data_IF_231454615497
#
_entry.id   IF_231454615497
#
_cell.length_a   1.000
_cell.length_b   1.000
_cell.length_c   1.000
_cell.angle_alpha   90.00
_cell.angle_beta   90.00
_cell.angle_gamma   90.00
#
_symmetry.space_group_name_H-M   'P 1'
#
loop_
_entity.id
_entity.type
_entity.pdbx_description
1 polymer ?
#
# COMPACT_ATOMS: atom_id res chain seq x y z
N UNK A 1 -28.94 19.50 1.49
CA UNK A 1 -29.21 18.65 2.64
C UNK A 1 -28.34 19.38 3.81
N UNK A 2 -29.47 19.14 4.65
CA UNK A 2 -28.90 19.16 6.16
C UNK A 2 -27.63 19.13 6.52
N UNK A 3 -26.54 20.29 7.01
CA UNK A 3 -25.63 19.67 7.57
C UNK A 3 -26.27 19.14 9.08
N UNK A 4 -26.12 18.28 9.04
CA UNK A 4 -26.21 17.17 10.78
C UNK A 4 -24.87 17.31 11.52
N UNK A 5 -24.87 18.79 11.72
CA UNK A 5 -23.85 18.88 12.83
C UNK A 5 -23.02 18.04 13.77
N UNK A 6 -21.99 18.06 13.43
CA UNK A 6 -21.39 16.57 13.95
C UNK A 6 -21.09 16.68 15.84
N UNK A 7 -22.15 15.82 16.60
CA UNK A 7 -21.70 16.21 17.47
C UNK A 7 -20.54 16.22 18.40
N UNK A 8 -20.55 17.15 19.52
CA UNK A 8 -18.71 17.47 19.83
C UNK A 8 -18.68 16.59 20.64
N UNK A 9 -17.85 15.97 20.96
CA UNK A 9 -17.03 14.61 21.76
C UNK A 9 -16.49 15.21 23.19
N UNK A 10 -16.93 14.91 23.76
CA UNK A 10 -16.06 14.86 25.34
C UNK A 10 -15.70 13.54 25.52
N UNK A 11 -14.17 13.59 25.58
CA UNK A 11 -13.61 12.49 26.43
C UNK A 11 -13.33 12.22 27.69
N UNK A 12 -13.52 12.04 28.65
CA UNK A 12 -13.03 11.90 30.11
C UNK A 12 -12.36 11.06 30.77
N UNK A 13 -11.33 11.26 31.55
CA UNK A 13 -10.41 10.98 32.35
C UNK A 13 -9.73 10.25 31.12
N UNK A 14 -9.14 10.85 30.09
CA UNK A 14 -8.00 9.94 28.94
C UNK A 14 -6.65 10.36 29.48
N UNK A 15 -6.17 9.55 29.80
CA UNK A 15 -4.51 9.66 29.34
C UNK A 15 -4.13 10.19 28.64
N UNK A 16 -3.27 11.56 28.64
CA UNK A 16 -2.31 11.73 27.26
C UNK A 16 -0.67 11.85 27.49
N UNK A 17 -0.26 11.77 26.14
CA UNK A 17 0.95 11.86 26.69
C UNK A 17 1.19 13.23 26.79
N UNK A 18 2.69 13.87 27.38
CA UNK A 18 3.18 15.06 27.61
C UNK A 18 4.42 15.20 26.77
N UNK A 19 4.77 16.32 26.49
CA UNK A 19 5.93 16.54 25.64
C UNK A 19 7.36 16.34 26.42
N UNK A 20 7.70 15.51 27.82
CA UNK A 20 8.35 14.93 28.31
C UNK A 20 8.38 13.74 28.47
N UNK A 21 7.76 12.60 27.82
CA UNK A 21 7.29 11.16 27.51
C UNK A 21 6.56 10.84 28.05
N UNK A 22 6.20 11.67 29.43
CA UNK A 22 4.92 11.12 30.50
C UNK A 22 3.44 10.88 30.02
N UNK A 23 2.93 10.41 30.75
CA UNK A 23 1.43 10.26 30.91
C UNK A 23 0.66 11.23 31.92
N UNK A 24 -0.59 12.00 31.38
CA UNK A 24 -1.39 12.51 33.04
C UNK A 24 -2.66 12.75 32.21
N UNK A 25 -3.60 12.26 33.08
CA UNK A 25 -5.31 12.16 33.07
C UNK A 25 -5.77 13.69 32.30
N UNK A 26 -6.26 13.73 31.47
CA UNK A 26 -7.43 14.92 31.03
C UNK A 26 -8.31 14.45 30.46
N UNK A 27 -9.69 15.55 30.50
CA UNK A 27 -10.30 15.88 29.60
C UNK A 27 -10.27 16.43 28.53
N UNK A 28 -10.88 15.83 26.90
CA UNK A 28 -10.52 16.12 25.61
C UNK A 28 -11.84 16.34 25.02
N UNK A 29 -11.86 17.79 24.71
CA UNK A 29 -13.09 18.23 23.95
C UNK A 29 -13.09 17.90 21.88
N UNK A 30 -13.73 17.34 21.07
CA UNK A 30 -13.63 17.22 20.45
C UNK A 30 -14.77 18.01 19.22
N UNK A 31 -14.39 19.09 18.32
CA UNK A 31 -15.60 19.84 17.65
C UNK A 31 -15.16 19.81 16.45
N UNK A 32 -15.88 19.41 15.75
CA UNK A 32 -15.61 19.54 13.69
C UNK A 32 -14.67 18.26 13.49
N UNK A 33 -14.47 17.45 14.35
CA UNK A 33 -12.86 16.50 13.95
C UNK A 33 -11.69 17.12 14.25
N UNK A 34 -11.83 18.31 15.08
CA UNK A 34 -10.50 18.90 15.75
C UNK A 34 -10.68 19.15 17.24
N UNK A 35 -9.14 19.03 17.68
CA UNK A 35 -9.42 19.01 19.77
C UNK A 35 -9.41 20.45 19.47
N UNK A 36 -10.73 20.59 20.27
CA UNK A 36 -11.00 22.25 20.91
C UNK A 36 -10.64 22.27 21.98
N UNK A 37 -10.29 21.62 22.92
CA UNK A 37 -10.11 22.20 23.98
C UNK A 37 -9.77 20.98 24.51
N UNK A 38 -8.56 21.13 25.25
CA UNK A 38 -7.94 19.64 26.69
C UNK A 38 -7.65 20.65 28.21
N UNK A 39 -7.85 19.73 28.94
CA UNK A 39 -7.81 19.80 30.67
C UNK A 39 -7.59 19.29 31.51
N UNK A 40 -6.70 19.27 32.25
CA UNK A 40 -6.09 18.15 33.46
C UNK A 40 -6.69 18.32 34.75
N UNK A 41 -7.65 19.49 34.59
CA UNK A 41 -8.58 19.70 35.70
C UNK A 41 -9.85 18.46 35.37
N UNK A 42 -10.13 17.47 36.07
CA UNK A 42 -11.16 16.92 35.91
C UNK A 42 -12.82 17.64 36.14
N UNK A 43 -13.96 17.31 34.72
CA UNK A 43 -14.75 17.46 34.59
C UNK A 43 -14.83 19.75 34.55
N UNK A 44 -13.76 19.73 34.44
CA UNK A 44 -13.81 21.80 33.89
C UNK A 44 -14.23 21.32 32.29
N UNK A 45 -13.83 20.64 31.51
CA UNK A 45 -14.49 20.53 30.12
C UNK A 45 -16.21 20.97 30.25
N UNK A 46 -17.06 21.97 29.73
CA UNK A 46 -18.80 21.20 30.29
C UNK A 46 -18.94 20.16 29.28
N UNK A 47 -19.90 19.72 29.47
CA UNK A 47 -20.64 18.62 28.30
C UNK A 47 -22.32 18.67 28.98
N UNK A 48 -22.97 18.75 27.77
CA UNK A 48 -24.83 19.29 28.14
C UNK A 48 -25.29 18.13 27.39
N UNK A 49 -26.35 18.14 26.72
CA UNK A 49 -27.10 17.03 26.14
C UNK A 49 -27.00 16.98 24.55
N UNK A 50 -25.80 17.95 24.16
CA UNK A 50 -25.62 18.01 22.91
C UNK A 50 -24.15 17.36 22.33
N UNK A 51 -23.97 16.93 23.66
CA UNK A 51 -22.07 16.46 23.67
C UNK A 51 -22.28 14.91 23.89
N UNK A 52 -21.62 14.10 22.76
CA UNK A 52 -21.26 12.84 22.94
C UNK A 52 -20.39 12.46 24.15
N UNK A 53 -20.20 11.70 24.59
CA UNK A 53 -19.52 11.92 26.31
C UNK A 53 -19.28 10.35 26.39
N UNK A 54 -17.56 10.26 26.52
CA UNK A 54 -17.06 9.30 26.70
C UNK A 54 -16.30 9.09 27.71
N UNK A 55 -16.48 8.10 28.78
CA UNK A 55 -15.37 7.73 30.08
C UNK A 55 -14.77 6.68 29.41
N UNK A 56 -13.09 7.16 28.96
CA UNK A 56 -12.28 6.50 29.23
C UNK A 56 -11.41 5.39 30.67
N UNK A 57 -11.80 6.09 31.40
CA UNK A 57 -11.76 5.40 32.35
C UNK A 57 -9.94 5.08 32.80
N UNK A 58 -9.09 5.99 32.47
CA UNK A 58 -7.83 5.97 32.17
C UNK A 58 -7.18 5.61 31.13
N UNK A 59 -7.56 5.22 30.04
CA UNK A 59 -7.35 4.97 28.79
C UNK A 59 -6.75 5.92 28.22
N UNK A 60 -5.42 4.98 27.69
CA UNK A 60 -4.65 5.89 26.45
C UNK A 60 -5.44 6.90 25.56
N UNK A 61 -5.19 8.05 25.34
CA UNK A 61 -5.73 8.40 23.89
C UNK A 61 -4.43 9.00 23.34
N UNK A 62 -4.42 7.91 22.00
CA UNK A 62 -3.26 8.05 20.96
C UNK A 62 -4.06 8.90 19.76
N UNK A 63 -2.78 9.72 19.69
CA UNK A 63 -3.24 9.84 17.86
C UNK A 63 -2.98 8.93 17.12
N UNK A 64 -4.23 8.94 15.99
CA UNK A 64 -4.60 8.18 15.43
C UNK A 64 -3.57 7.30 14.40
N UNK A 65 -3.73 6.07 14.12
CA UNK A 65 -1.88 5.32 13.52
C UNK A 65 -1.95 5.50 12.09
N UNK A 66 -1.22 5.79 11.44
CA UNK A 66 -1.16 6.14 9.90
C UNK A 66 -0.11 5.35 9.36
N UNK A 67 -0.45 4.59 8.62
CA UNK A 67 0.15 3.64 7.32
C UNK A 67 0.71 4.92 6.21
N UNK A 68 2.37 4.99 6.31
CA UNK A 68 2.63 5.50 5.16
C UNK A 68 3.16 4.78 3.83
N UNK A 69 2.69 3.29 3.49
CA UNK A 69 2.99 2.96 2.74
C UNK A 69 2.34 1.57 2.29
N UNK A 70 1.01 1.79 1.46
CA UNK A 70 0.03 1.07 1.45
C UNK A 70 -0.78 0.72 0.32
N UNK A 71 -0.89 -0.57 -0.65
CA UNK A 71 -1.88 -0.51 -1.73
C UNK A 71 -3.47 -0.78 -0.99
N UNK A 72 -3.81 0.16 -1.08
CA UNK A 72 -5.77 0.01 -0.63
C UNK A 72 -5.82 -1.04 -1.52
N UNK A 73 -6.08 -0.67 -2.78
CA UNK A 73 -7.19 -1.56 -3.67
C UNK A 73 -6.86 -3.14 -3.41
N UNK A 74 -5.33 -3.39 -3.61
CA UNK A 74 -4.83 -4.75 -3.76
C UNK A 74 -4.88 -5.18 -2.28
N UNK A 75 -4.82 -4.52 -0.86
CA UNK A 75 -4.63 -5.36 0.51
C UNK A 75 -7.07 -5.28 0.22
N UNK A 76 -7.50 -4.31 0.00
CA UNK A 76 -8.77 -4.90 -0.57
C UNK A 76 -8.70 -6.34 -0.90
N UNK A 77 -8.81 -6.34 -2.44
CA UNK A 77 -9.02 -7.61 -2.72
C UNK A 77 -8.18 -8.90 -2.31
N UNK A 78 -6.95 -8.80 -1.84
CA UNK A 78 -6.49 -10.00 -0.41
C UNK A 78 -7.65 -10.31 0.47
N UNK A 79 -8.36 -9.52 0.46
CA UNK A 79 -9.77 -10.11 1.68
C UNK A 79 -10.60 -11.36 1.42
N UNK A 80 -10.47 -11.39 -0.02
CA UNK A 80 -11.56 -12.19 -0.85
C UNK A 80 -10.37 -13.50 -1.45
N UNK A 81 -9.30 -13.39 -0.89
CA UNK A 81 -7.94 -14.11 -1.66
C UNK A 81 -7.74 -15.49 -0.93
N UNK A 82 -7.10 -16.06 -1.84
CA UNK A 82 -6.49 -17.93 -0.81
C UNK A 82 -5.20 -17.23 -0.64
N UNK A 83 -4.81 -17.82 0.57
CA UNK A 83 -3.10 -17.15 1.05
C UNK A 83 -2.47 -18.71 0.45
N UNK A 84 -1.42 -18.38 -0.46
CA UNK A 84 -0.87 -19.15 -0.87
C UNK A 84 0.49 -18.98 -0.50
N UNK A 85 1.13 -18.56 0.18
CA UNK A 85 2.15 -18.80 0.74
C UNK A 85 2.73 -18.50 2.58
N UNK A 86 3.95 -18.55 2.87
CA UNK A 86 4.01 -18.40 4.47
C UNK A 86 3.53 -17.01 5.10
N UNK A 87 3.11 -17.33 6.27
CA UNK A 87 3.09 -18.13 7.09
C UNK A 87 2.06 -19.05 6.78
N UNK A 88 0.70 -18.75 6.12
CA UNK A 88 -0.23 -19.12 6.14
C UNK A 88 -0.71 -21.16 5.50
N UNK A 89 0.34 -21.09 4.08
CA UNK A 89 0.93 -21.86 3.49
C UNK A 89 2.26 -22.19 3.28
N UNK A 90 3.25 -23.45 3.78
CA UNK A 90 4.49 -23.47 3.73
C UNK A 90 5.18 -24.51 3.21
N UNK A 91 4.08 -25.50 2.65
CA UNK A 91 4.02 -26.39 1.20
C UNK A 91 2.98 -26.96 0.09
N UNK A 92 4.30 -27.69 -0.34
CA UNK A 92 3.35 -28.24 -1.60
C UNK A 92 1.89 -28.56 -1.68
N UNK A 93 1.41 -29.67 -0.50
CA UNK A 93 0.51 -30.11 0.14
C UNK A 93 -0.65 -29.22 0.67
N UNK A 94 -0.17 -28.20 1.33
CA UNK A 94 -1.15 -27.41 1.83
C UNK A 94 -1.22 -25.92 0.70
N UNK A 95 -0.68 -25.85 -0.08
CA UNK A 95 -1.09 -25.11 -0.96
C UNK A 95 -2.13 -25.74 -2.08
N UNK A 96 -2.08 -26.84 -2.28
CA UNK A 96 -2.85 -27.94 -3.26
C UNK A 96 -4.49 -27.46 -2.25
N UNK A 97 -4.30 -27.52 -0.93
CA UNK A 97 -5.34 -27.73 0.07
C UNK A 97 -6.33 -26.79 0.12
N UNK A 98 -5.14 -25.12 0.11
CA UNK A 98 -5.87 -23.81 0.27
C UNK A 98 -6.69 -23.90 -0.87
N UNK A 99 -6.16 -24.38 -2.29
CA UNK A 99 -6.88 -23.96 -4.11
C UNK A 99 -7.83 -24.95 -3.95
N UNK A 100 -8.45 -25.77 -3.49
CA UNK A 100 -9.44 -26.70 -3.12
C UNK A 100 -10.76 -26.09 -2.32
N UNK A 101 -10.75 -24.48 -2.19
CA UNK A 101 -12.08 -24.12 -1.97
C UNK A 101 -13.03 -24.45 -3.07
N UNK A 102 -14.25 -24.43 -2.75
CA UNK A 102 -15.64 -24.06 -3.69
C UNK A 102 -15.82 -23.43 -4.17
N UNK A 103 -16.47 -23.31 -5.23
CA UNK A 103 -16.92 -21.98 -5.83
C UNK A 103 -17.13 -21.82 -7.38
N UNK A 104 -17.51 -21.20 -7.85
CA UNK A 104 -17.62 -21.00 -9.52
C UNK A 104 -17.12 -19.39 -9.40
N UNK A 105 -16.65 -19.37 -11.15
CA UNK A 105 -15.37 -18.07 -11.50
C UNK A 105 -14.23 -18.40 -10.78
N UNK A 106 -13.96 -17.13 -11.51
CA UNK A 106 -12.10 -17.06 -10.95
C UNK A 106 -11.77 -17.50 -9.87
N UNK A 107 -10.40 -18.15 -9.12
CA UNK A 107 -9.84 -18.23 -7.90
C UNK A 107 -8.71 -17.53 -8.03
N UNK A 108 -8.90 -16.59 -6.80
CA UNK A 108 -7.43 -15.53 -6.83
C UNK A 108 -6.69 -15.97 -5.52
N UNK A 109 -5.68 -16.54 -5.64
CA UNK A 109 -4.47 -16.34 -4.69
C UNK A 109 -3.58 -15.56 -4.37
N UNK A 110 -2.78 -15.27 -3.63
CA UNK A 110 -2.02 -14.22 -3.07
C UNK A 110 -0.76 -14.90 -2.11
N UNK A 111 0.37 -14.05 -1.81
CA UNK A 111 1.40 -14.26 -1.28
C UNK A 111 2.33 -15.31 -1.50
N UNK A 112 2.22 -15.90 -2.57
CA UNK A 112 2.88 -17.16 -3.13
C UNK A 112 4.43 -16.78 -2.78
N UNK A 113 5.22 -17.72 -2.52
CA UNK A 113 6.43 -17.58 -2.25
C UNK A 113 7.27 -18.84 -2.58
N UNK A 114 8.15 -19.38 -3.52
CA UNK A 114 9.40 -20.32 -4.06
C UNK A 114 9.46 -21.03 -3.17
N UNK A 115 9.68 -21.06 -1.61
CA UNK A 115 10.07 -21.65 -0.01
C UNK A 115 8.76 -23.07 -0.40
N UNK A 116 7.52 -22.42 -0.76
CA UNK A 116 6.27 -22.99 -1.01
C UNK A 116 6.08 -24.56 -1.83
N UNK A 117 6.92 -24.32 -2.89
CA UNK A 117 7.07 -25.52 -4.27
C UNK A 117 7.71 -24.16 -4.97
N UNK A 118 9.02 -25.28 -5.41
CA UNK A 118 9.81 -23.88 -6.45
C UNK A 118 9.51 -23.93 -8.12
N UNK A 119 9.59 -23.05 -8.21
CA UNK A 119 8.88 -23.59 -9.91
C UNK A 119 7.87 -23.50 -10.29
N UNK A 120 6.24 -23.45 -9.22
CA UNK A 120 4.71 -23.38 -9.92
C UNK A 120 4.77 -23.07 -11.20
N UNK A 121 4.18 -23.62 -12.15
CA UNK A 121 3.47 -23.01 -13.13
C UNK A 121 2.38 -23.80 -13.51
N UNK A 122 2.02 -23.45 -15.10
CA UNK A 122 0.31 -23.90 -15.19
C UNK A 122 0.43 -25.13 -15.37
N UNK A 123 1.22 -25.76 -15.47
CA UNK A 123 0.66 -27.28 -15.58
C UNK A 123 0.68 -28.49 -13.78
N UNK A 124 1.28 -27.92 -13.22
CA UNK A 124 0.80 -27.91 -11.61
C UNK A 124 -0.27 -27.48 -11.63
N UNK A 125 -0.90 -26.17 -11.45
CA UNK A 125 -2.48 -25.68 -11.59
C UNK A 125 -3.51 -26.75 -12.08
N UNK A 126 -2.89 -27.15 -13.44
CA UNK A 126 -3.96 -27.69 -13.87
C UNK A 126 -4.41 -29.23 -13.57
N UNK A 127 -3.22 -29.66 -12.84
CA UNK A 127 -3.32 -31.18 -11.92
C UNK A 127 -4.04 -31.02 -10.48
N UNK A 128 -3.41 -29.74 -10.25
CA UNK A 128 -3.95 -29.99 -8.46
C UNK A 128 -4.66 -28.42 -8.05
N UNK A 129 -5.11 -27.85 -9.11
CA UNK A 129 -5.84 -26.89 -9.02
C UNK A 129 -7.38 -27.36 -8.96
N UNK A 130 -8.40 -26.27 -8.70
CA UNK A 130 -9.89 -26.44 -9.35
C UNK A 130 -9.78 -26.44 -10.76
N UNK A 131 -11.16 -27.00 -11.63
CA UNK A 131 -11.33 -27.04 -12.51
C UNK A 131 -11.90 -25.73 -12.65
N UNK A 132 -11.58 -24.95 -12.42
CA UNK A 132 -11.98 -23.29 -12.56
C UNK A 132 -10.58 -22.51 -13.12
N UNK A 133 -10.54 -20.84 -13.64
CA UNK A 133 -10.01 -20.49 -13.93
C UNK A 133 -9.04 -19.78 -12.57
N UNK A 134 -7.75 -19.95 -12.61
CA UNK A 134 -6.99 -19.85 -11.01
C UNK A 134 -5.84 -18.51 -11.91
N UNK A 135 -5.52 -17.71 -10.82
CA UNK A 135 -4.57 -17.08 -11.04
C UNK A 135 -3.87 -16.84 -9.49
N UNK A 136 -2.60 -16.67 -9.31
CA UNK A 136 -2.09 -16.48 -8.07
C UNK A 136 -0.72 -15.36 -7.99
N UNK A 137 -0.67 -14.65 -7.06
CA UNK A 137 0.43 -13.75 -6.99
C UNK A 137 1.28 -13.81 -6.28
N UNK A 138 2.43 -14.10 -6.59
CA UNK A 138 3.60 -14.13 -5.90
C UNK A 138 4.12 -12.67 -4.97
N UNK A 139 4.51 -12.99 -4.10
CA UNK A 139 4.39 -11.95 -2.75
C UNK A 139 5.19 -11.07 -2.91
N UNK A 140 6.00 -11.18 -4.07
CA UNK A 140 6.26 -9.16 -5.00
C UNK A 140 5.70 -8.39 -5.58
N UNK A 141 4.61 -8.98 -5.68
CA UNK A 141 3.12 -8.30 -6.49
C UNK A 141 3.55 -8.45 -7.69
N UNK A 142 5.01 -9.06 -8.46
CA UNK A 142 5.13 -8.73 -9.57
C UNK A 142 4.77 -9.86 -10.70
N UNK A 143 4.45 -10.97 -9.92
CA UNK A 143 4.22 -12.15 -10.92
C UNK A 143 3.34 -12.64 -10.85
N UNK A 144 2.40 -12.94 -11.91
CA UNK A 144 1.31 -14.51 -11.60
C UNK A 144 1.32 -15.47 -12.48
N UNK A 145 1.27 -16.44 -11.68
CA UNK A 145 1.20 -17.56 -11.83
C UNK A 145 -0.32 -18.40 -12.42
N UNK A 146 -0.68 -18.55 -13.54
CA UNK A 146 -1.92 -18.73 -13.75
C UNK A 146 -2.31 -20.29 -14.55
N UNK A 147 -3.32 -21.05 -14.38
CA UNK A 147 -4.03 -22.05 -15.07
C UNK A 147 -3.94 -22.42 -16.57
N UNK A 148 -4.15 -23.27 -17.04
CA UNK A 148 -4.64 -22.84 -18.64
C UNK A 148 -6.01 -22.38 -18.84
N UNK A 149 -7.34 -22.67 -18.23
CA UNK A 149 -8.41 -22.20 -17.95
C UNK A 149 -8.25 -20.54 -17.95
N UNK A 150 -7.69 -19.64 -17.32
CA UNK A 150 -7.23 -18.28 -17.02
C UNK A 150 -6.59 -17.83 -18.17
N UNK A 151 -5.24 -18.52 -18.76
CA UNK A 151 -4.75 -18.25 -19.81
C UNK A 151 -5.61 -18.12 -21.24
N UNK A 152 -6.49 -19.14 -21.50
CA UNK A 152 -7.32 -19.12 -22.73
C UNK A 152 -8.23 -17.97 -22.16
N UNK A 153 -8.87 -17.80 -21.02
CA UNK A 153 -9.88 -16.62 -20.49
C UNK A 153 -9.21 -15.35 -21.35
N UNK A 154 -8.13 -14.78 -20.77
CA UNK A 154 -7.11 -13.97 -20.87
C UNK A 154 -6.46 -13.44 -22.50
N UNK A 155 -6.41 -14.12 -23.36
CA UNK A 155 -6.45 -14.75 -24.51
C UNK A 155 -7.30 -13.94 -25.37
N UNK A 156 -8.32 -14.03 -24.90
CA UNK A 156 -9.26 -14.24 -25.79
C UNK A 156 -9.79 -13.32 -25.57
N UNK A 157 -9.75 -12.04 -24.17
CA UNK A 157 -10.24 -11.15 -23.78
C UNK A 157 -8.76 -10.40 -23.98
N UNK A 158 -8.12 -10.32 -24.26
CA UNK A 158 -6.44 -9.23 -25.55
C UNK A 158 -6.64 -9.46 -26.37
N UNK A 159 -7.86 -10.27 -27.33
CA UNK A 159 -7.87 -10.14 -28.94
C UNK A 159 -8.13 -9.09 -29.49
N UNK A 160 -8.70 -7.61 -28.29
CA UNK A 160 -8.98 -6.10 -28.40
C UNK A 160 -7.50 -5.43 -28.36
N UNK A 161 -7.03 -5.81 -27.51
CA UNK A 161 -5.55 -4.89 -27.28
C UNK A 161 -4.51 -4.80 -28.62
N UNK A 162 -4.10 -3.48 -28.58
CA UNK A 162 -2.52 -3.82 -29.20
C UNK A 162 -1.99 -4.77 -29.19
N UNK A 163 -0.99 -5.15 -30.63
CA UNK A 163 -0.24 -6.36 -30.46
C UNK A 163 0.78 -6.27 -29.41
N UNK A 164 1.68 -5.13 -29.02
CA UNK A 164 2.64 -5.37 -28.13
C UNK A 164 2.22 -5.01 -26.55
N UNK A 165 0.73 -4.96 -26.66
CA UNK A 165 0.36 -5.59 -25.08
C UNK A 165 -0.08 -7.00 -25.01
N UNK A 166 -0.69 -7.32 -26.13
CA UNK A 166 -1.10 -8.83 -26.14
C UNK A 166 0.15 -9.54 -26.04
N UNK A 167 1.34 -9.40 -26.93
CA UNK A 167 2.62 -9.98 -26.68
C UNK A 167 3.09 -10.56 -25.03
N UNK A 168 2.79 -9.30 -24.49
CA UNK A 168 2.85 -9.45 -22.73
C UNK A 168 2.07 -9.98 -21.60
N UNK A 169 0.89 -10.52 -22.35
CA UNK A 169 0.42 -11.65 -21.63
C UNK A 169 0.35 -12.91 -22.58
N UNK A 170 1.18 -13.39 -23.30
CA UNK A 170 1.83 -14.51 -24.36
C UNK A 170 2.56 -15.44 -22.90
N UNK A 171 2.45 -16.35 -22.56
CA UNK A 171 3.19 -17.81 -21.61
C UNK A 171 3.22 -18.82 -21.99
N UNK A 172 4.36 -19.68 -22.08
CA UNK A 172 4.02 -21.02 -22.32
C UNK A 172 4.24 -21.77 -20.95
N UNK A 173 4.14 -21.23 -19.78
CA UNK A 173 4.06 -22.01 -18.12
C UNK A 173 3.12 -21.15 -17.57
N UNK A 174 2.48 -20.58 -18.32
CA UNK A 174 1.35 -19.92 -17.33
C UNK A 174 1.84 -18.38 -16.61
N UNK A 175 3.17 -18.35 -16.50
CA UNK A 175 4.26 -17.11 -15.97
C UNK A 175 4.04 -15.82 -16.32
N UNK A 176 3.55 -14.81 -15.93
CA UNK A 176 3.50 -13.64 -16.79
C UNK A 176 3.97 -12.28 -15.17
N UNK A 177 4.56 -11.63 -15.87
CA UNK A 177 5.37 -10.68 -14.90
C UNK A 177 4.97 -9.57 -15.58
N UNK A 178 4.63 -8.52 -14.32
CA UNK A 178 4.34 -6.79 -14.40
C UNK A 178 3.38 -6.58 -15.59
N UNK A 179 2.51 -7.76 -15.34
CA UNK A 179 1.12 -7.33 -15.94
C UNK A 179 -0.17 -7.04 -15.41
N UNK A 180 -0.34 -6.13 -14.13
CA UNK A 180 -1.26 -6.51 -13.32
C UNK A 180 -2.02 -5.30 -13.68
N UNK A 181 -1.71 -4.02 -14.25
CA UNK A 181 -2.74 -3.17 -14.90
C UNK A 181 -3.42 -3.62 -16.27
N UNK A 182 -3.03 -4.67 -17.08
CA UNK A 182 -3.08 -5.30 -18.43
C UNK A 182 -4.25 -5.85 -17.55
N UNK A 183 -4.07 -7.27 -16.71
CA UNK A 183 -4.99 -7.83 -16.47
C UNK A 183 -6.23 -7.57 -15.64
N UNK A 184 -5.68 -6.16 -14.98
CA UNK A 184 -6.57 -5.26 -14.50
C UNK A 184 -7.95 -5.07 -15.23
N UNK A 185 -7.55 -4.40 -16.39
CA UNK A 185 -8.19 -3.97 -17.80
C UNK A 185 -8.84 -4.89 -18.46
N UNK A 186 -8.34 -6.48 -18.63
CA UNK A 186 -9.43 -7.18 -19.55
C UNK A 186 -10.15 -7.60 -18.36
N UNK A 187 -9.80 -8.27 -17.27
CA UNK A 187 -10.78 -8.80 -16.33
C UNK A 187 -11.87 -8.25 -16.07
N UNK A 188 -12.80 -8.75 -15.60
CA UNK A 188 -14.24 -7.94 -15.33
C UNK A 188 -13.87 -8.31 -13.84
N UNK A 189 -13.22 -7.79 -12.97
CA UNK A 189 -13.12 -8.53 -11.90
C UNK A 189 -14.45 -7.61 -10.87
N UNK A 190 -15.12 -8.06 -10.22
CA UNK A 190 -15.87 -7.31 -9.58
C UNK A 190 -14.68 -6.23 -8.81
N UNK A 191 -15.65 -5.60 -7.87
CA UNK A 191 -14.89 -4.39 -7.22
C UNK A 191 -14.53 -4.89 -5.98
N UNK A 192 -13.05 -4.33 -5.60
CA UNK A 192 -12.75 -5.22 -4.32
C UNK A 192 -13.21 -4.43 -2.90
N UNK A 193 -13.61 -5.30 -1.84
CA UNK A 193 -14.28 -5.21 -0.84
C UNK A 193 -13.73 -4.11 -0.04
N UNK A 194 -13.95 -2.90 -0.41
CA UNK A 194 -13.03 -1.35 0.29
C UNK A 194 -13.22 -1.48 1.60
N UNK A 195 -14.89 -1.43 1.36
CA UNK A 195 -15.45 -1.32 2.83
C UNK A 195 -15.26 -1.69 4.11
N UNK A 196 -15.13 -3.08 3.84
CA UNK A 196 -14.87 -4.19 4.91
C UNK A 196 -13.10 -4.10 4.85
N UNK A 197 -12.19 -3.59 3.50
CA UNK A 197 -10.88 -3.42 4.15
C UNK A 197 -10.64 -1.85 5.45
N UNK A 198 -11.50 -0.97 4.89
CA UNK A 198 -11.31 0.49 5.62
C UNK A 198 -11.62 0.40 7.08
N UNK A 199 -12.55 -0.82 7.31
CA UNK A 199 -13.40 -0.73 8.32
C UNK A 199 -12.49 -2.19 9.23
N UNK A 200 -11.67 -2.67 8.89
CA UNK A 200 -10.52 -3.43 9.27
C UNK A 200 -9.09 -2.70 9.32
N UNK A 201 -8.58 -1.77 8.69
CA UNK A 201 -7.76 -0.88 9.05
C UNK A 201 -7.85 -0.07 10.49
N UNK A 202 -9.76 0.45 9.89
CA UNK A 202 -10.10 1.02 11.59
C UNK A 202 -9.81 0.50 12.82
N UNK A 203 -10.06 -0.88 12.63
CA UNK A 203 -10.25 -1.77 13.55
C UNK A 203 -8.95 -1.70 14.26
N UNK A 204 -7.39 -1.82 13.67
CA UNK A 204 -6.52 -1.50 14.05
C UNK A 204 -5.86 0.04 14.38
N UNK A 205 -6.97 0.88 14.27
CA UNK A 205 -6.68 2.23 14.76
C UNK A 205 -5.81 2.98 14.03
N UNK A 206 -5.98 2.24 12.41
CA UNK A 206 -5.34 3.41 11.42
C UNK A 206 -6.41 4.07 11.05
N UNK A 207 -6.09 5.22 10.96
CA UNK A 207 -7.00 6.36 10.28
C UNK A 207 -6.56 7.32 9.29
N UNK A 208 -5.19 6.96 9.23
CA UNK A 208 -4.64 7.23 8.27
C UNK A 208 -3.86 6.74 7.30
N UNK A 209 -3.70 6.78 5.82
CA UNK A 209 -3.33 6.15 4.94
C UNK A 209 -2.23 7.36 3.97
N UNK A 210 -0.89 6.69 3.18
CA UNK A 210 -0.68 7.10 2.36
C UNK A 210 -1.04 5.71 0.91
N UNK A 211 -1.99 5.90 0.16
CA UNK A 211 -2.06 5.15 -0.88
C UNK A 211 -0.37 5.30 -1.90
N UNK A 212 0.26 4.38 -2.11
CA UNK A 212 1.42 4.33 -2.70
C UNK A 212 1.02 3.79 -4.12
N UNK A 213 0.32 3.35 -4.87
CA UNK A 213 -0.11 2.68 -5.94
C UNK A 213 1.07 3.47 -7.00
N UNK A 214 1.32 3.15 -7.97
CA UNK A 214 2.50 3.91 -9.15
C UNK A 214 1.35 4.17 -10.09
N UNK A 215 0.20 3.21 -10.63
CA UNK A 215 -0.27 3.47 -11.08
C UNK A 215 -1.57 4.57 -10.83
N UNK A 216 -1.49 5.08 -9.91
CA UNK A 216 -2.61 5.80 -9.23
C UNK A 216 -2.85 6.87 -10.22
N UNK A 217 -3.92 7.48 -10.85
CA UNK A 217 -4.36 8.69 -11.68
C UNK A 217 -5.74 9.36 -11.08
N UNK A 218 -6.33 9.94 -12.54
CA UNK A 218 -7.86 10.52 -12.16
C UNK A 218 -8.67 9.96 -11.58
N UNK A 219 -8.68 8.76 -12.46
CA UNK A 219 -9.69 7.84 -12.18
C UNK A 219 -9.87 7.22 -11.05
N UNK A 220 -8.57 7.18 -10.52
CA UNK A 220 -8.45 6.53 -9.20
C UNK A 220 -8.95 7.11 -8.23
N UNK A 221 -8.19 8.69 -8.23
CA UNK A 221 -8.61 9.65 -7.54
C UNK A 221 -10.62 9.83 -7.59
N UNK A 222 -10.91 9.79 -8.15
CA UNK A 222 -12.56 10.00 -8.36
C UNK A 222 -13.09 9.19 -7.56
N UNK A 223 -12.43 7.50 -7.83
CA UNK A 223 -12.99 6.19 -7.15
C UNK A 223 -13.02 6.74 -5.51
N UNK A 224 -11.69 7.00 -5.42
CA UNK A 224 -11.39 7.40 -3.80
C UNK A 224 -12.62 8.20 -3.23
N UNK A 225 -12.91 9.20 -3.94
CA UNK A 225 -13.24 10.47 -3.64
C UNK A 225 -14.98 9.86 -3.23
N UNK A 226 -15.59 8.73 -4.08
CA UNK A 226 -16.57 8.41 -4.20
C UNK A 226 -16.77 7.66 -3.30
N UNK A 227 -15.99 6.37 -2.88
CA UNK A 227 -15.54 5.66 -1.59
C UNK A 227 -15.85 6.11 0.23
N UNK A 228 -15.05 7.95 0.14
CA UNK A 228 -15.37 8.44 0.92
C UNK A 228 -16.68 9.32 1.36
N UNK A 229 -17.71 9.69 0.17
CA UNK A 229 -18.71 9.98 0.04
C UNK A 229 -19.70 9.23 0.47
N UNK A 230 -19.61 7.88 0.14
CA UNK A 230 -20.12 6.55 0.86
C UNK A 230 -20.21 5.76 2.15
N UNK A 231 -19.18 6.48 2.47
CA UNK A 231 -18.72 6.03 3.85
C UNK A 231 -17.69 4.32 3.88
N UNK A 232 -17.52 4.00 2.12
CA UNK A 232 -16.55 3.13 2.00
C UNK A 232 -15.72 3.55 2.22
N UNK A 233 -15.14 4.13 2.96
CA UNK A 233 -13.85 4.62 3.11
C UNK A 233 -13.74 5.63 4.40
N UNK A 234 -13.45 4.96 5.62
CA UNK A 234 -13.13 5.84 6.80
C UNK A 234 -11.86 6.57 7.03
N UNK A 235 -10.74 6.19 6.44
CA UNK A 235 -9.14 6.66 6.54
C UNK A 235 -8.95 8.07 6.23
N UNK A 236 -8.59 8.88 6.10
CA UNK A 236 -7.66 9.89 5.47
C UNK A 236 -7.00 9.66 4.42
N UNK A 237 -6.65 9.63 3.51
CA UNK A 237 -5.76 9.20 2.13
C UNK A 237 -5.26 10.46 2.08
N UNK A 238 -3.61 10.05 2.02
CA UNK A 238 -2.70 10.96 0.90
C UNK A 238 -2.30 9.66 -0.30
N UNK A 239 -2.62 10.28 -1.36
CA UNK A 239 -2.77 9.61 -2.27
C UNK A 239 -1.14 9.76 -3.58
N UNK A 240 -0.62 9.02 -3.46
CA UNK A 240 0.68 8.91 -4.40
C UNK A 240 0.48 7.97 -5.72
N UNK A 241 1.30 8.97 -6.56
CA UNK A 241 0.80 8.18 -8.01
C UNK A 241 1.55 8.95 -9.60
N UNK A 242 1.26 8.69 -10.26
CA UNK A 242 1.44 9.20 -11.29
C UNK A 242 1.38 10.64 -12.05
N UNK A 243 2.75 10.96 -12.40
CA UNK A 243 2.20 12.65 -12.66
C UNK A 243 1.04 13.62 -13.06
N UNK A 244 0.27 12.92 -13.71
CA UNK A 244 -0.84 13.35 -14.07
C UNK A 244 -1.88 13.46 -12.88
N UNK A 245 -1.68 13.26 -11.47
CA UNK A 245 -2.54 13.61 -10.17
C UNK A 245 -2.29 14.76 -9.68
N UNK A 246 -0.76 15.65 -10.89
CA UNK A 246 -0.87 16.93 -10.22
C UNK A 246 -2.00 18.09 -10.17
N UNK A 247 -2.75 17.47 -11.22
CA UNK A 247 -3.92 18.66 -11.35
C UNK A 247 -5.09 18.33 -11.05
N UNK A 248 -5.32 17.64 -9.53
CA UNK A 248 -5.89 17.30 -8.72
C UNK A 248 -6.60 18.23 -8.02
N UNK A 249 -7.77 18.55 -7.22
CA UNK A 249 -8.08 19.48 -6.37
C UNK A 249 -8.24 18.72 -4.83
N UNK A 250 -7.40 19.06 -4.21
CA UNK A 250 -7.52 18.15 -2.71
C UNK A 250 -8.54 18.07 -1.92
N UNK A 251 -8.90 17.52 -0.91
CA UNK A 251 -9.64 17.83 0.14
C UNK A 251 -8.87 18.11 1.75
N UNK A 252 -9.90 17.59 2.41
CA UNK A 252 -9.41 17.27 4.31
C UNK A 252 -9.12 16.04 4.27
N UNK A 253 -9.64 15.14 3.69
CA UNK A 253 -9.53 14.16 3.97
C UNK A 253 -8.82 12.79 2.92
N UNK A 254 -8.85 13.74 1.54
CA UNK A 254 -8.27 13.19 0.33
C UNK A 254 -7.12 14.25 -0.32
N UNK A 255 -6.01 13.95 -0.20
CA UNK A 255 -4.34 15.03 -0.30
C UNK A 255 -3.73 14.68 -1.29
N UNK A 256 -3.08 15.22 -2.10
CA UNK A 256 -2.30 14.98 -3.43
C UNK A 256 -0.47 14.22 -2.44
N UNK A 257 -0.59 13.32 -2.61
CA UNK A 257 1.16 12.66 -2.21
C UNK A 257 1.82 12.79 -3.74
N UNK A 258 3.03 12.14 -3.15
CA UNK A 258 4.06 12.19 -4.34
C UNK A 258 4.08 11.51 -5.50
N UNK A 259 4.90 11.92 -6.52
CA UNK A 259 5.10 11.17 -7.72
C UNK A 259 5.74 9.91 -7.24
N UNK A 260 5.15 8.71 -7.66
CA UNK A 260 5.89 7.11 -7.44
C UNK A 260 6.15 6.59 -8.21
N UNK A 261 7.58 6.01 -8.38
CA UNK A 261 8.14 5.48 -9.12
C UNK A 261 8.59 4.12 -8.52
N UNK A 262 8.74 3.34 -9.57
CA UNK A 262 9.04 2.19 -9.42
C UNK A 262 10.57 1.87 -10.23
N UNK A 263 12.02 1.27 -9.80
CA UNK A 263 12.69 1.51 -10.49
C UNK A 263 12.81 -0.39 -10.84
N UNK A 264 13.56 -0.52 -11.51
CA UNK A 264 13.77 -1.88 -11.87
C UNK A 264 15.45 -1.98 -12.21
N UNK A 265 16.32 -2.92 -11.19
CA UNK A 265 17.80 -3.11 -11.37
C UNK A 265 18.11 -3.71 -12.24
N UNK A 266 17.19 -4.70 -12.90
CA UNK A 266 17.44 -5.13 -14.27
C UNK A 266 17.53 -4.61 -15.23
N UNK A 267 17.14 -3.54 -15.28
CA UNK A 267 16.38 -2.53 -16.46
C UNK A 267 16.23 -0.89 -15.92
N UNK A 268 17.30 -0.42 -15.22
CA UNK A 268 16.91 0.73 -14.95
C UNK A 268 17.11 2.11 -16.03
N UNK A 269 16.32 2.55 -15.82
CA UNK A 269 16.23 3.95 -16.66
C UNK A 269 17.57 4.65 -17.38
N UNK A 270 17.67 5.28 -18.37
CA UNK A 270 18.95 6.03 -19.12
C UNK A 270 18.72 7.28 -17.04
N UNK A 271 19.86 7.51 -16.94
CA UNK A 271 20.22 8.29 -15.41
C UNK A 271 19.38 10.11 -15.68
N UNK A 272 19.71 10.23 -17.18
CA UNK A 272 19.42 11.78 -17.38
C UNK A 272 17.98 11.49 -17.02
N UNK A 273 17.37 10.73 -18.17
CA UNK A 273 15.49 10.74 -18.45
C UNK A 273 14.89 11.13 -16.45
N UNK A 274 15.95 9.95 -15.98
CA UNK A 274 15.14 9.54 -14.34
C UNK A 274 15.41 11.46 -13.74
N UNK A 275 16.61 12.01 -13.39
CA UNK A 275 16.70 13.36 -13.35
C UNK A 275 15.77 14.38 -13.64
N UNK A 276 15.64 13.86 -15.11
CA UNK A 276 14.30 14.94 -15.42
C UNK A 276 13.04 14.26 -14.85
N UNK A 277 12.44 13.35 -15.10
CA UNK A 277 11.30 12.95 -13.91
C UNK A 277 11.28 13.66 -12.82
N UNK A 278 12.50 14.08 -11.74
CA UNK A 278 12.71 14.18 -10.14
C UNK A 278 12.12 15.44 -10.76
N UNK A 279 12.94 16.31 -11.44
CA UNK A 279 12.79 18.02 -11.84
C UNK A 279 11.56 18.19 -12.30
N UNK A 280 10.45 17.38 -13.08
CA UNK A 280 9.49 17.78 -13.70
C UNK A 280 8.22 17.38 -12.41
N UNK A 281 8.84 15.96 -11.48
CA UNK A 281 7.80 16.49 -10.22
C UNK A 281 8.03 17.78 -9.61
N UNK A 282 9.36 17.98 -8.94
CA UNK A 282 9.34 19.59 -8.33
C UNK A 282 8.43 20.26 -8.79
N UNK A 283 8.81 20.93 -10.09
CA UNK A 283 8.27 21.79 -10.86
C UNK A 283 6.91 22.00 -10.89
N UNK A 284 6.50 20.59 -10.21
CA UNK A 284 4.62 20.58 -10.57
C UNK A 284 4.18 20.37 -8.57
N UNK A 285 5.46 20.95 -7.70
CA UNK A 285 5.44 21.28 -6.78
C UNK A 285 4.85 19.95 -5.58
N UNK A 286 6.04 18.69 -6.54
CA UNK A 286 5.35 17.18 -5.57
C UNK A 286 6.93 16.31 -5.61
N UNK A 287 7.08 16.28 -4.38
CA UNK A 287 7.67 15.40 -3.96
C UNK A 287 7.76 14.00 -4.82
N UNK A 288 9.37 13.61 -4.58
CA UNK A 288 9.23 12.09 -4.94
C UNK A 288 8.90 10.76 -4.00
N UNK A 289 8.68 9.59 -4.68
CA UNK A 289 8.55 8.73 -3.75
C UNK A 289 9.15 7.44 -4.14
N UNK A 290 10.56 6.89 -4.05
CA UNK A 290 11.20 5.68 -5.02
C UNK A 290 11.19 4.52 -4.43
N UNK A 291 10.25 3.32 -5.12
CA UNK A 291 10.39 2.20 -4.32
C UNK A 291 11.68 1.81 -4.68
N UNK A 292 12.92 1.31 -3.61
CA UNK A 292 14.02 0.99 -3.38
C UNK A 292 14.34 -0.15 -2.41
N UNK A 293 14.97 -1.32 -2.80
CA UNK A 293 14.82 -2.60 -2.19
C UNK A 293 16.48 -2.74 -2.33
N UNK A 294 16.97 -2.42 -2.88
CA UNK A 294 18.72 -3.26 -3.38
C UNK A 294 19.70 -1.62 -3.27
N UNK A 295 20.89 -1.81 -3.14
CA UNK A 295 22.11 -0.91 -3.22
C UNK A 295 22.18 -0.36 -4.55
N UNK A 296 21.84 -0.59 -5.66
CA UNK A 296 22.01 -0.30 -6.74
C UNK A 296 20.65 0.85 -6.95
N UNK A 297 19.30 0.76 -6.65
CA UNK A 297 18.39 1.34 -6.61
C UNK A 297 19.01 2.57 -6.00
N UNK A 298 19.25 2.18 -4.75
CA UNK A 298 19.57 3.53 -3.43
C UNK A 298 20.88 4.52 -4.26
N UNK A 299 21.46 3.74 -4.28
CA UNK A 299 22.96 4.74 -5.13
C UNK A 299 22.43 5.27 -6.59
N UNK A 300 21.67 4.34 -7.57
CA UNK A 300 21.20 5.43 -8.64
C UNK A 300 20.02 6.89 -8.08
N UNK A 301 19.37 6.55 -7.17
CA UNK A 301 18.51 7.49 -6.92
C UNK A 301 18.61 8.57 -6.26
N UNK A 302 19.84 8.42 -4.98
CA UNK A 302 20.69 9.04 -4.27
C UNK A 302 21.70 10.11 -5.36
N UNK A 303 21.63 9.61 -6.20
CA UNK A 303 22.60 10.35 -7.38
C UNK A 303 21.41 11.72 -8.09
N UNK A 304 20.63 10.57 -8.67
CA UNK A 304 19.59 11.52 -9.45
C UNK A 304 19.23 12.70 -8.76
N UNK A 305 19.25 12.63 -7.12
CA UNK A 305 18.36 13.46 -6.51
C UNK A 305 19.48 14.67 -5.99
N UNK A 306 20.80 14.02 -6.07
CA UNK A 306 22.22 15.15 -6.29
C UNK A 306 22.34 15.89 -7.32
N UNK A 307 21.71 15.22 -8.27
CA UNK A 307 21.58 16.31 -9.61
C UNK A 307 20.16 16.85 -10.08
N UNK A 308 19.50 16.62 -9.68
CA UNK A 308 17.79 17.32 -9.54
C UNK A 308 17.81 18.03 -8.75
N UNK A 309 18.82 18.07 -7.54
CA UNK A 309 17.98 19.03 -6.41
C UNK A 309 17.22 18.11 -5.60
N UNK A 310 17.51 18.32 -4.18
CA UNK A 310 16.65 17.35 -3.17
C UNK A 310 15.22 18.23 -2.84
N UNK A 311 14.11 18.18 -2.46
CA UNK A 311 12.78 18.72 -2.42
C UNK A 311 12.51 18.11 -1.04
N UNK A 312 11.93 18.85 0.12
CA UNK A 312 11.40 18.63 0.83
C UNK A 312 10.03 17.31 0.90
N UNK A 313 9.68 16.17 1.53
CA UNK A 313 9.11 15.60 1.52
C UNK A 313 9.58 14.08 0.21
N UNK A 314 10.77 14.89 -0.09
CA UNK A 314 11.46 13.15 -0.96
C UNK A 314 11.63 12.20 0.01
N UNK A 315 11.73 10.88 -0.20
CA UNK A 315 11.42 9.55 0.49
C UNK A 315 12.17 8.36 -0.25
N UNK A 316 12.51 7.38 0.40
CA UNK A 316 12.78 6.34 -0.36
C UNK A 316 11.91 5.27 0.47
N UNK A 317 11.02 4.51 -0.25
CA UNK A 317 10.28 3.62 0.30
C UNK A 317 10.96 2.22 0.57
N UNK A 318 10.89 1.36 1.93
CA UNK A 318 11.73 0.36 2.11
C UNK A 318 12.92 0.46 2.71
N UNK A 319 14.33 1.11 1.84
CA UNK A 319 15.17 1.09 1.73
C UNK A 319 15.97 -0.28 2.67
N UNK A 320 15.46 -1.61 2.22
CA UNK A 320 15.75 -2.57 2.67
C UNK A 320 17.15 -3.01 2.46
N UNK A 321 17.97 -2.51 2.00
CA UNK A 321 19.39 -2.80 2.04
C UNK A 321 20.32 -1.34 2.17
N UNK A 322 20.85 -0.17 3.03
CA UNK A 322 21.47 0.43 2.93
C UNK A 322 22.91 0.49 3.79
N UNK A 323 23.77 0.68 2.99
CA UNK A 323 25.38 0.41 3.47
C UNK A 323 25.22 1.91 4.33
N UNK A 324 26.28 2.01 4.95
CA UNK A 324 26.71 2.91 6.43
C UNK A 324 26.98 4.16 5.17
N UNK A 325 27.51 4.09 4.33
CA UNK A 325 28.08 5.46 3.87
C UNK A 325 26.87 5.90 2.83
N UNK A 326 25.87 5.24 2.85
CA UNK A 326 24.54 5.50 1.83
C UNK A 326 23.75 6.24 3.09
N UNK A 327 23.65 5.87 4.52
CA UNK A 327 23.26 6.85 5.31
C UNK A 327 23.52 8.59 5.60
N UNK A 328 24.75 8.36 5.11
CA UNK A 328 25.74 9.97 5.49
C UNK A 328 24.64 10.70 4.13
N UNK A 329 24.50 10.14 2.81
CA UNK A 329 24.55 10.49 1.93
C UNK A 329 22.69 11.22 1.53
N UNK A 330 21.60 9.93 2.37
CA UNK A 330 20.44 10.49 3.06
C UNK A 330 20.11 11.54 3.70
N UNK A 331 21.12 11.79 4.74
CA UNK A 331 20.73 12.72 5.96
C UNK A 331 21.54 14.05 5.41
N UNK A 332 22.67 14.44 4.38
CA UNK A 332 22.98 15.14 3.67
C UNK A 332 21.90 15.92 2.66
N UNK A 333 21.12 14.91 2.06
CA UNK A 333 20.24 15.49 1.13
C UNK A 333 18.75 15.28 1.96
N UNK A 334 18.58 14.92 2.91
CA UNK A 334 17.38 15.58 3.53
C UNK A 334 16.38 14.34 3.16
N UNK A 335 16.47 13.29 3.12
CA UNK A 335 15.62 12.59 2.20
C UNK A 335 15.14 11.64 3.32
N UNK A 336 14.15 11.32 3.45
CA UNK A 336 12.86 10.72 4.46
C UNK A 336 13.01 8.81 4.43
N UNK A 337 12.97 8.26 4.62
CA UNK A 337 13.27 6.58 4.43
C UNK A 337 11.82 6.14 5.36
N UNK A 338 10.66 5.42 4.78
CA UNK A 338 9.70 4.92 4.65
C UNK A 338 9.31 3.31 4.66
N UNK A 339 10.14 2.87 5.93
CA UNK A 339 10.14 1.20 5.92
C UNK A 339 9.31 0.41 6.75
N UNK A 340 9.33 -1.04 6.39
CA UNK A 340 8.36 -2.10 7.13
C UNK A 340 8.52 -2.64 7.51
N UNK A 341 8.97 -2.81 9.62
CA UNK A 341 9.78 -3.50 10.25
C UNK A 341 9.49 -5.00 10.86
N UNK A 342 8.22 -5.36 10.16
CA UNK A 342 7.50 -6.66 9.84
C UNK A 342 8.69 -7.34 8.76
N UNK A 343 9.12 -6.96 7.83
CA UNK A 343 9.61 -7.65 6.92
C UNK A 343 10.99 -7.84 7.58
N UNK A 344 11.58 -7.59 9.09
CA UNK A 344 12.90 -8.42 9.85
C UNK A 344 12.00 -9.69 9.86
N UNK A 345 10.68 -10.03 10.71
CA UNK A 345 10.10 -10.98 10.46
C UNK A 345 10.20 -11.97 9.64
N UNK A 346 9.55 -11.58 8.62
CA UNK A 346 9.23 -12.24 7.11
C UNK A 346 10.30 -12.73 6.49
N UNK A 347 11.35 -11.77 6.50
CA UNK A 347 12.55 -12.00 5.01
C UNK A 347 13.90 -11.93 5.91
N UNK A 348 14.43 -11.56 7.33
CA UNK A 348 15.35 -11.45 8.13
C UNK A 348 16.64 -12.81 7.82
N UNK A 349 15.91 -13.91 7.50
CA UNK A 349 17.01 -14.88 7.45
C UNK A 349 17.05 -15.07 5.60
N UNK A 350 16.30 -14.54 4.91
CA UNK A 350 16.73 -13.97 3.60
C UNK A 350 17.77 -13.43 3.28
N UNK A 351 17.68 -11.62 3.78
CA UNK A 351 18.78 -10.74 4.23
C UNK A 351 20.08 -11.06 5.21
N UNK A 352 20.26 -12.47 6.07
CA UNK A 352 20.83 -12.83 6.45
C UNK A 352 21.87 -13.45 5.65
N UNK A 353 21.05 -14.28 4.68
CA UNK A 353 22.01 -15.34 3.59
C UNK A 353 22.20 -14.60 2.41
N UNK A 354 21.49 -13.69 2.15
CA UNK A 354 21.75 -12.76 0.27
C UNK A 354 22.67 -11.48 1.01
N UNK A 355 23.21 -11.17 2.58
CA UNK A 355 23.84 -10.14 2.89
C UNK A 355 24.90 -10.33 2.64
N UNK A 356 26.02 -10.31 2.50
CA UNK A 356 27.23 -10.23 3.69
C UNK A 356 27.12 -9.66 4.58
N UNK A 357 28.22 -10.59 5.69
CA UNK A 357 27.66 -10.19 7.05
C UNK A 357 29.10 -8.82 7.49
N UNK A 358 29.48 -8.63 6.62
CA UNK A 358 30.55 -7.43 6.57
C UNK A 358 29.72 -6.18 6.12
N UNK A 359 28.64 -5.63 5.71
CA UNK A 359 27.39 -5.02 5.42
C UNK A 359 25.95 -4.79 6.26
#
# INVERSE_FOLDING_TARGET
MSDTETPTLVLRHVEIFTGSGTTRLADVQVRNGKVAALSEAAGTIAADANHQVIDARGGLLLPGLNDHHVHLASFAASLNSVACGPPDVSSEAELAGALAQPGDGWLRGTGFHESVIAGLDQVWLDRYGPARPVRIQHRSGRLWILNSLAMAEIATAAESLPAHERDRLQSTDGRLYDVDELLGSLLRQAAPPMAAASRRLASFGITGINDMTPSNDLETWQWFKALMADGDLLQHVRMSGRPALSGVTPSHRLTLGETKIHLHDSALPAFADFVDIIRHSHNTGRAIAVHCVTEVELVFTLSALRVAGALAGDRIEHASVVPPALIEQLLELGVTVVTQPNFIAERGDAYIRDIPAAE
#
